data_IF_552259772667
#
_entry.id   IF_552259772667
#
_cell.length_a   1.000
_cell.length_b   1.000
_cell.length_c   1.000
_cell.angle_alpha   90.00
_cell.angle_beta   90.00
_cell.angle_gamma   90.00
#
_symmetry.space_group_name_H-M   'P 1'
#
loop_
_entity.id
_entity.type
_entity.pdbx_description
1 polymer ?
#
# COMPACT_ATOMS: atom_id res chain seq x y z
N UNK A 1 49.00 25.77 32.49
CA UNK A 1 47.80 25.34 33.04
C UNK A 1 46.65 25.09 32.24
N UNK A 2 46.72 23.83 31.41
CA UNK A 2 45.92 23.42 30.42
C UNK A 2 44.60 22.72 31.40
N UNK A 3 43.82 23.80 31.17
CA UNK A 3 42.57 22.80 31.34
C UNK A 3 41.91 21.33 30.91
N UNK A 4 41.47 20.28 31.03
CA UNK A 4 41.56 19.31 30.59
C UNK A 4 39.91 19.48 30.34
N UNK A 5 39.19 19.71 29.22
CA UNK A 5 37.37 19.28 29.25
C UNK A 5 37.63 17.95 29.04
N UNK A 6 36.76 17.65 30.65
CA UNK A 6 36.25 16.54 30.76
C UNK A 6 35.16 15.84 29.83
N UNK A 7 35.42 15.33 29.02
CA UNK A 7 34.14 14.99 28.27
C UNK A 7 33.20 13.97 29.20
N UNK A 8 31.68 14.32 28.93
CA UNK A 8 30.71 13.67 29.72
C UNK A 8 31.03 12.16 30.31
N UNK A 9 30.75 12.25 31.53
CA UNK A 9 30.57 10.73 31.73
C UNK A 9 29.73 9.66 31.18
N UNK A 10 29.86 8.62 29.98
CA UNK A 10 28.81 7.79 29.53
C UNK A 10 27.95 7.52 29.95
N UNK A 11 27.63 7.40 31.19
CA UNK A 11 26.25 7.47 31.59
C UNK A 11 25.24 8.74 31.56
N UNK A 12 26.18 9.92 31.96
CA UNK A 12 25.34 11.39 32.01
C UNK A 12 25.16 11.13 30.39
N UNK A 13 25.38 11.10 29.33
CA UNK A 13 25.54 11.03 27.75
C UNK A 13 24.40 10.35 27.47
N UNK A 14 24.31 9.11 27.76
CA UNK A 14 23.37 8.30 27.73
C UNK A 14 22.04 8.35 28.19
N UNK A 15 21.88 8.93 29.62
CA UNK A 15 20.78 9.65 29.85
C UNK A 15 20.06 10.07 28.99
N UNK A 16 20.98 11.36 29.01
CA UNK A 16 20.58 12.69 27.75
C UNK A 16 19.87 12.56 26.29
N UNK A 17 20.42 11.60 26.16
CA UNK A 17 20.38 11.11 24.43
C UNK A 17 18.97 9.86 24.75
N UNK A 18 19.32 9.21 25.55
CA UNK A 18 17.33 8.68 25.93
C UNK A 18 16.24 9.52 26.14
N UNK A 19 16.92 10.49 26.85
CA UNK A 19 15.12 11.76 26.74
C UNK A 19 15.00 12.10 25.70
N UNK A 20 16.18 12.50 24.62
CA UNK A 20 16.03 13.45 23.52
C UNK A 20 15.12 12.15 22.80
N UNK A 21 15.24 11.25 22.37
CA UNK A 21 15.12 9.97 22.22
C UNK A 21 13.20 9.86 22.20
N UNK A 22 13.22 9.71 23.87
CA UNK A 22 11.88 9.83 24.25
C UNK A 22 11.04 11.11 23.82
N UNK A 23 11.88 11.85 23.64
CA UNK A 23 10.78 13.28 23.11
C UNK A 23 10.69 13.42 22.12
N UNK A 24 11.81 13.10 21.11
CA UNK A 24 11.03 12.87 19.68
C UNK A 24 9.82 12.12 19.47
N UNK A 25 10.17 10.95 20.11
CA UNK A 25 9.47 9.46 19.80
C UNK A 25 7.84 10.14 20.18
N UNK A 26 7.61 10.94 21.41
CA UNK A 26 6.62 11.05 21.80
C UNK A 26 6.05 12.36 21.35
N UNK A 27 7.14 12.99 20.38
CA UNK A 27 6.18 14.32 19.47
C UNK A 27 5.95 13.75 18.08
N UNK A 28 6.63 12.94 17.64
CA UNK A 28 6.23 12.07 16.31
C UNK A 28 4.28 11.14 16.90
N UNK A 29 4.54 10.62 17.32
CA UNK A 29 2.87 9.95 17.95
C UNK A 29 2.07 10.80 18.34
N UNK A 30 2.33 11.94 18.37
CA UNK A 30 1.12 12.93 19.12
C UNK A 30 1.30 13.52 17.56
N UNK A 31 2.26 13.86 16.72
CA UNK A 31 1.94 14.80 14.91
C UNK A 31 0.93 13.17 14.53
N UNK A 32 1.46 11.95 14.44
CA UNK A 32 0.56 11.59 13.69
C UNK A 32 -0.52 11.23 13.80
N UNK A 33 -1.21 10.99 15.01
CA UNK A 33 -2.31 11.18 15.98
C UNK A 33 -3.19 12.10 15.31
N UNK A 34 -2.79 13.12 15.15
CA UNK A 34 -3.29 14.84 14.96
C UNK A 34 -3.59 14.91 13.55
N UNK A 35 -2.03 14.27 12.60
CA UNK A 35 -3.02 14.34 11.69
C UNK A 35 -4.33 12.98 11.18
N UNK A 36 -3.76 12.15 11.83
CA UNK A 36 -4.72 10.85 11.46
C UNK A 36 -6.67 11.74 11.93
N UNK A 37 -6.40 12.42 13.31
CA UNK A 37 -7.67 12.41 13.32
C UNK A 37 -8.28 13.89 12.19
N UNK A 38 -7.55 14.79 11.67
CA UNK A 38 -7.82 16.11 11.14
C UNK A 38 -7.99 15.59 9.41
N UNK A 39 -6.94 14.63 8.81
CA UNK A 39 -7.27 13.67 7.63
C UNK A 39 -8.80 12.92 7.70
N UNK A 40 -9.35 12.46 9.04
CA UNK A 40 -10.59 11.27 8.77
C UNK A 40 -11.73 12.32 8.91
N UNK A 41 -11.48 13.45 9.62
CA UNK A 41 -12.66 14.44 9.63
C UNK A 41 -13.25 15.09 8.61
N UNK A 42 -11.48 15.76 7.48
CA UNK A 42 -11.52 16.32 6.23
C UNK A 42 -12.36 15.44 5.39
N UNK A 43 -12.00 14.05 5.41
CA UNK A 43 -12.66 12.74 4.30
C UNK A 43 -13.99 12.47 4.99
N UNK A 44 -14.83 12.72 5.88
CA UNK A 44 -16.23 13.44 6.18
C UNK A 44 -16.62 13.74 5.83
N UNK A 45 -16.01 15.29 6.08
CA UNK A 45 -16.70 16.68 5.39
C UNK A 45 -16.58 16.39 4.02
N UNK A 46 -16.00 16.22 3.16
CA UNK A 46 -15.93 16.12 1.41
C UNK A 46 -17.01 14.87 1.26
N UNK A 47 -17.64 13.88 2.28
CA UNK A 47 -18.56 13.04 1.64
C UNK A 47 -19.65 14.05 2.13
N UNK A 48 -19.98 14.56 3.10
CA UNK A 48 -21.11 15.56 3.58
C UNK A 48 -21.57 16.51 2.36
N UNK A 49 -20.54 17.25 2.29
CA UNK A 49 -20.61 17.95 0.86
C UNK A 49 -20.57 17.38 -0.40
N UNK A 50 -20.84 16.45 -0.65
CA UNK A 50 -20.73 15.81 -2.04
C UNK A 50 -22.17 15.38 -1.90
N UNK A 51 -22.54 14.36 -0.75
CA UNK A 51 -24.34 13.93 -0.47
C UNK A 51 -25.33 15.17 -0.09
N UNK A 52 -24.78 16.53 0.60
CA UNK A 52 -25.48 17.58 0.02
C UNK A 52 -25.28 18.25 -1.58
N UNK A 53 -24.77 18.19 -1.94
CA UNK A 53 -24.88 18.46 -3.27
C UNK A 53 -25.37 17.96 -4.44
N UNK A 54 -25.50 16.63 -3.68
CA UNK A 54 -26.25 15.39 -4.69
C UNK A 54 -27.75 16.39 -4.32
N UNK A 55 -28.38 16.63 -2.92
CA UNK A 55 -29.59 16.30 -2.34
C UNK A 55 -30.14 17.67 -2.97
N UNK A 56 -29.39 18.92 -3.33
CA UNK A 56 -29.90 20.10 -3.38
C UNK A 56 -30.09 20.25 -5.31
N UNK A 57 -29.93 18.91 -6.25
CA UNK A 57 -30.35 19.02 -7.52
C UNK A 57 -31.13 17.76 -7.65
N UNK A 58 -31.88 18.29 -8.98
CA UNK A 58 -33.28 17.25 -9.08
C UNK A 58 -32.60 16.20 -9.23
N UNK A 59 -32.83 14.77 -8.42
CA UNK A 59 -32.66 13.36 -8.57
C UNK A 59 -32.33 12.79 -10.20
N UNK A 60 -30.74 12.33 -9.72
CA UNK A 60 -30.90 10.86 -10.34
C UNK A 60 -29.41 10.62 -9.57
N UNK A 61 -29.07 8.82 -9.74
CA UNK A 61 -27.89 8.18 -9.57
C UNK A 61 -26.53 8.47 -10.94
N UNK A 62 -27.05 8.91 -12.03
CA UNK A 62 -26.46 9.42 -12.77
C UNK A 62 -25.72 10.77 -12.80
N UNK A 63 -25.87 11.37 -12.39
CA UNK A 63 -25.84 12.88 -12.21
C UNK A 63 -24.71 12.80 -10.45
N UNK A 64 -25.20 11.99 -10.04
CA UNK A 64 -23.98 11.27 -8.08
C UNK A 64 -22.31 11.16 -9.20
N UNK A 65 -22.84 9.74 -10.09
CA UNK A 65 -21.59 9.76 -10.93
C UNK A 65 -20.33 10.13 -11.72
N UNK A 66 -21.25 10.97 -12.48
CA UNK A 66 -21.08 12.61 -13.25
C UNK A 66 -19.89 13.29 -12.34
N UNK A 67 -21.00 13.60 -11.12
CA UNK A 67 -19.89 14.77 -9.73
C UNK A 67 -18.78 14.15 -9.46
N UNK A 68 -18.76 12.66 -9.30
CA UNK A 68 -17.60 11.91 -8.51
C UNK A 68 -16.58 12.06 -9.54
N UNK A 69 -16.85 12.13 -10.62
CA UNK A 69 -16.03 11.49 -12.05
C UNK A 69 -14.96 12.62 -12.36
N UNK A 70 -15.77 14.25 -12.22
CA UNK A 70 -15.36 15.30 -12.43
C UNK A 70 -14.60 15.88 -10.85
N UNK A 71 -15.17 15.81 -9.99
CA UNK A 71 -14.57 15.79 -9.21
C UNK A 71 -12.90 15.25 -8.49
N UNK A 72 -13.01 13.44 -8.95
CA UNK A 72 -11.87 13.14 -9.40
C UNK A 72 -10.63 13.59 -9.98
N UNK A 73 -10.96 14.02 -11.35
CA UNK A 73 -10.11 14.57 -12.01
C UNK A 73 -9.61 16.33 -11.90
N UNK A 74 -10.80 16.80 -11.07
CA UNK A 74 -9.81 18.17 -10.91
C UNK A 74 -9.10 18.30 -9.47
N UNK A 75 -9.89 17.31 -8.59
CA UNK A 75 -8.96 17.44 -7.49
C UNK A 75 -7.80 16.77 -7.41
N UNK A 76 -7.36 15.57 -8.66
CA UNK A 76 -6.19 14.92 -8.97
C UNK A 76 -5.40 16.04 -9.72
N UNK A 77 -6.06 16.76 -10.02
CA UNK A 77 -5.28 17.93 -11.08
C UNK A 77 -4.54 18.81 -10.11
N UNK A 78 -5.30 19.07 -8.84
CA UNK A 78 -4.89 20.29 -8.28
C UNK A 78 -3.79 19.47 -7.01
N UNK A 79 -4.24 18.60 -6.40
CA UNK A 79 -3.60 17.72 -5.11
C UNK A 79 -3.45 16.58 -5.72
N UNK A 80 -3.08 15.74 -6.45
CA UNK A 80 -2.34 14.72 -7.50
C UNK A 80 -3.21 13.39 -6.43
N UNK A 81 -2.47 13.18 -5.58
CA UNK A 81 -2.60 11.88 -5.03
C UNK A 81 -3.79 11.98 -3.99
N UNK A 82 -5.28 11.18 -3.77
CA UNK A 82 -6.11 11.17 -2.92
C UNK A 82 -7.04 10.98 -2.94
N UNK A 83 -7.44 11.38 -4.66
CA UNK A 83 -9.11 11.79 -4.91
C UNK A 83 -9.26 11.33 -6.16
N UNK A 84 -9.00 9.71 -6.20
CA UNK A 84 -9.32 8.77 -7.04
C UNK A 84 -10.96 8.43 -6.79
N UNK A 85 -11.60 8.15 -7.89
CA UNK A 85 -12.89 8.16 -7.89
C UNK A 85 -13.97 6.94 -6.86
N UNK A 86 -13.10 5.96 -6.33
CA UNK A 86 -13.04 5.05 -5.57
C UNK A 86 -12.59 5.70 -4.23
N UNK A 87 -11.90 6.57 -3.49
CA UNK A 87 -12.04 7.62 -2.62
C UNK A 87 -13.14 8.37 -2.19
N UNK A 88 -13.35 9.35 -3.24
CA UNK A 88 -14.29 10.08 -2.94
C UNK A 88 -16.00 9.12 -2.90
N UNK A 89 -15.94 7.76 -3.65
CA UNK A 89 -17.06 7.00 -3.57
C UNK A 89 -16.93 6.61 -2.01
N UNK A 90 -15.58 6.59 -1.17
CA UNK A 90 -15.62 5.65 0.15
C UNK A 90 -15.81 7.12 1.17
N UNK A 91 -15.34 8.64 0.57
CA UNK A 91 -15.49 9.46 1.39
C UNK A 91 -17.23 9.60 1.73
N UNK A 92 -17.88 9.54 0.77
CA UNK A 92 -19.56 9.63 0.55
C UNK A 92 -19.99 8.61 1.17
N UNK A 93 -19.65 7.58 1.11
CA UNK A 93 -20.03 6.20 2.00
C UNK A 93 -19.97 6.48 3.58
N UNK A 94 -18.90 6.70 3.78
CA UNK A 94 -18.15 7.39 5.18
C UNK A 94 -19.23 8.52 5.99
N UNK A 95 -19.32 9.61 5.11
CA UNK A 95 -20.65 10.68 5.90
C UNK A 95 -22.18 9.64 5.81
N UNK A 96 -22.64 8.77 5.15
CA UNK A 96 -23.72 8.12 5.24
C UNK A 96 -23.51 7.22 6.00
N UNK A 97 -22.40 6.83 6.68
CA UNK A 97 -22.38 5.67 7.69
C UNK A 97 -22.22 6.55 9.03
N UNK A 98 -21.56 7.31 8.85
CA UNK A 98 -21.31 8.08 10.30
C UNK A 98 -22.14 9.20 10.42
N UNK A 99 -23.43 9.44 10.09
CA UNK A 99 -24.38 10.41 9.93
C UNK A 99 -24.38 11.07 11.29
N UNK A 100 -24.79 10.37 12.17
CA UNK A 100 -25.07 10.07 14.03
C UNK A 100 -23.96 10.57 14.68
N UNK A 101 -23.29 11.37 14.29
CA UNK A 101 -21.86 12.01 15.49
C UNK A 101 -22.78 13.04 15.99
N UNK A 102 -22.92 12.74 17.44
CA UNK A 102 -23.44 14.09 18.36
C UNK A 102 -22.35 15.26 17.82
N UNK A 103 -22.43 15.93 17.02
CA UNK A 103 -21.95 17.43 16.58
C UNK A 103 -22.57 18.41 17.48
N UNK A 104 -21.97 18.73 18.73
CA UNK A 104 -22.71 19.61 19.34
C UNK A 104 -22.32 20.49 19.13
N UNK A 105 -23.57 21.30 18.68
CA UNK A 105 -24.04 22.90 18.24
C UNK A 105 -23.64 22.62 16.47
N UNK A 106 -24.80 23.11 15.92
CA UNK A 106 -25.17 24.04 14.80
C UNK A 106 -23.96 25.71 14.88
N UNK A 107 -23.73 26.03 13.59
CA UNK A 107 -23.64 27.49 13.34
C UNK A 107 -22.22 27.90 13.02
N UNK A 108 -21.84 28.00 11.60
CA UNK A 108 -20.47 28.66 10.98
C UNK A 108 -19.41 29.07 11.72
N UNK A 109 -18.67 28.64 11.24
CA UNK A 109 -17.13 28.48 11.02
C UNK A 109 -16.21 27.58 10.78
N UNK A 110 -15.83 27.75 9.13
CA UNK A 110 -15.42 26.97 8.36
C UNK A 110 -13.91 26.02 8.75
N UNK A 111 -13.43 26.81 9.63
CA UNK A 111 -12.22 26.30 9.95
C UNK A 111 -11.52 26.19 11.37
N UNK A 112 -12.30 26.59 12.54
CA UNK A 112 -12.90 26.30 13.96
C UNK A 112 -13.44 24.75 13.94
N UNK A 113 -14.50 24.39 12.85
CA UNK A 113 -15.43 23.10 12.31
C UNK A 113 -14.31 22.28 12.71
N UNK A 114 -13.06 22.13 11.66
CA UNK A 114 -12.66 20.79 11.64
C UNK A 114 -12.44 20.12 12.64
N UNK A 115 -11.02 20.82 14.05
CA UNK A 115 -10.72 20.60 14.93
C UNK A 115 -11.01 19.71 16.06
N UNK A 116 -12.80 20.49 16.12
CA UNK A 116 -13.95 19.82 17.10
C UNK A 116 -14.53 18.82 16.49
N UNK A 117 -14.29 18.75 15.35
CA UNK A 117 -15.06 17.93 14.29
C UNK A 117 -13.94 16.18 14.32
N UNK A 118 -12.40 16.72 14.17
CA UNK A 118 -11.66 15.83 15.02
C UNK A 118 -11.48 14.97 15.82
N UNK A 119 -12.58 15.47 16.93
CA UNK A 119 -12.44 14.82 18.24
C UNK A 119 -13.62 13.45 18.26
N UNK A 120 -14.30 14.04 17.07
CA UNK A 120 -15.50 13.18 16.96
C UNK A 120 -14.82 11.59 16.06
N UNK A 121 -14.35 11.71 15.85
CA UNK A 121 -13.30 10.74 15.42
C UNK A 121 -11.73 9.50 15.39
N UNK A 122 -11.66 8.96 17.09
CA UNK A 122 -10.72 8.75 17.62
C UNK A 122 -9.99 7.75 17.03
N UNK A 123 -10.16 7.17 15.57
CA UNK A 123 -9.51 6.07 15.11
C UNK A 123 -9.04 6.74 13.71
N UNK A 124 -8.03 6.26 13.33
CA UNK A 124 -7.43 6.47 12.14
C UNK A 124 -7.94 6.34 10.74
N UNK A 125 -8.02 6.70 9.72
CA UNK A 125 -8.71 6.85 8.33
C UNK A 125 -8.93 5.23 8.30
N UNK A 126 -7.73 4.80 8.10
CA UNK A 126 -7.66 3.15 7.88
C UNK A 126 -8.36 2.46 8.37
N UNK A 127 -8.56 2.60 9.65
CA UNK A 127 -9.65 1.86 10.31
C UNK A 127 -10.95 2.10 10.27
N UNK A 128 -11.46 3.32 9.78
CA UNK A 128 -13.37 3.34 9.18
C UNK A 128 -12.81 2.93 7.64
N UNK A 129 -12.48 2.76 6.61
CA UNK A 129 -11.61 1.82 5.62
C UNK A 129 -12.19 0.55 5.82
N UNK A 130 -11.84 -0.25 6.72
CA UNK A 130 -12.32 -1.53 7.28
C UNK A 130 -13.35 -1.83 8.10
N UNK A 131 -14.26 -0.72 9.02
CA UNK A 131 -15.64 -0.66 9.12
C UNK A 131 -16.80 -0.07 8.06
N UNK A 132 -16.12 0.25 6.85
CA UNK A 132 -16.76 0.67 5.54
C UNK A 132 -17.40 -0.32 4.83
N UNK A 133 -16.34 -1.59 4.51
CA UNK A 133 -16.72 -2.96 4.35
C UNK A 133 -17.48 -3.67 5.22
N UNK A 134 -17.59 -3.15 6.28
CA UNK A 134 -18.96 -4.28 7.13
C UNK A 134 -20.44 -3.84 6.61
N UNK A 135 -20.66 -5.04 6.33
CA UNK A 135 -22.19 -4.75 5.56
C UNK A 135 -23.49 -4.41 7.00
N UNK A 136 -23.16 -4.69 7.93
CA UNK A 136 -24.08 -5.21 9.16
C UNK A 136 -23.71 -3.78 9.71
N UNK A 137 -25.20 -2.80 10.46
CA UNK A 137 -24.72 -1.48 10.89
C UNK A 137 -24.41 -2.13 12.48
N UNK A 138 -24.81 -2.98 13.01
CA UNK A 138 -24.76 -3.40 14.34
C UNK A 138 -23.55 -4.14 14.65
N UNK A 139 -22.90 -4.95 13.55
CA UNK A 139 -21.61 -5.23 13.44
C UNK A 139 -20.77 -4.43 13.36
N UNK A 140 -20.70 -3.18 13.10
CA UNK A 140 -19.73 -1.72 12.42
C UNK A 140 -19.62 -1.06 13.87
N UNK A 141 -20.97 -1.22 14.14
CA UNK A 141 -20.35 -0.28 15.29
C UNK A 141 -20.18 -0.85 16.96
N UNK A 142 -20.14 -2.11 16.56
CA UNK A 142 -19.77 -3.50 17.67
C UNK A 142 -17.83 -2.91 17.29
N UNK A 143 -17.39 -3.32 15.97
CA UNK A 143 -16.57 -3.40 16.11
C UNK A 143 -15.51 -2.07 16.21
N UNK A 144 -16.37 -1.05 15.87
CA UNK A 144 -15.61 0.24 16.36
C UNK A 144 -15.48 0.67 17.84
N UNK A 145 -16.90 0.20 18.61
CA UNK A 145 -16.54 0.57 20.20
C UNK A 145 -15.35 -0.35 20.61
N UNK A 146 -15.68 -2.00 20.16
CA UNK A 146 -14.49 -2.76 20.76
C UNK A 146 -13.12 -2.15 19.95
N UNK A 147 -12.81 -1.82 19.23
CA UNK A 147 -11.32 -1.00 18.35
C UNK A 147 -11.19 -0.07 19.22
N UNK A 148 -12.12 0.66 20.18
CA UNK A 148 -11.49 1.74 21.28
C UNK A 148 -11.44 1.05 22.33
N UNK A 149 -12.23 -0.08 22.61
CA UNK A 149 -12.32 -0.41 24.33
C UNK A 149 -10.49 -1.12 24.86
N UNK A 150 -10.00 -2.06 23.15
CA UNK A 150 -9.44 -2.94 23.19
C UNK A 150 -7.89 -2.08 22.57
N UNK A 151 -8.06 -0.82 22.33
CA UNK A 151 -6.75 -0.44 21.55
C UNK A 151 -6.47 -0.97 20.17
N UNK A 152 -7.30 -1.92 19.40
CA UNK A 152 -6.94 -2.34 18.59
C UNK A 152 -5.96 -1.92 17.23
N UNK A 153 -5.01 -2.51 16.43
CA UNK A 153 -4.28 -1.76 15.37
C UNK A 153 -5.19 -1.79 14.46
N UNK A 154 -5.17 -1.40 13.22
CA UNK A 154 -5.47 -1.86 12.05
C UNK A 154 -5.54 -2.97 11.65
N UNK A 155 -4.59 -4.22 11.79
CA UNK A 155 -4.37 -5.64 11.37
C UNK A 155 -5.31 -6.61 12.32
N UNK A 156 -4.94 -6.14 13.69
CA UNK A 156 -6.05 -6.60 14.97
C UNK A 156 -7.83 -6.42 14.45
N UNK A 157 -7.89 -5.24 13.97
CA UNK A 157 -9.54 -4.95 13.56
C UNK A 157 -9.51 -5.67 12.11
N UNK A 158 -8.77 -5.95 11.33
CA UNK A 158 -9.10 -6.97 10.20
C UNK A 158 -9.23 -7.97 10.40
N UNK A 159 -8.61 -8.58 11.12
CA UNK A 159 -8.82 -9.59 11.73
C UNK A 159 -10.14 -10.42 12.35
N UNK A 160 -10.45 -9.25 12.83
CA UNK A 160 -11.38 -9.70 14.22
C UNK A 160 -12.67 -9.30 13.28
N UNK A 161 -12.76 -8.74 12.35
CA UNK A 161 -13.40 -8.91 11.06
C UNK A 161 -13.74 -9.95 10.26
N UNK A 162 -12.57 -10.38 10.08
CA UNK A 162 -12.35 -11.65 9.13
C UNK A 162 -12.62 -12.95 9.86
N UNK A 163 -12.67 -12.94 10.99
CA UNK A 163 -13.18 -14.54 12.05
C UNK A 163 -14.67 -14.29 12.37
N UNK A 164 -15.38 -12.82 12.14
CA UNK A 164 -16.69 -13.10 12.28
C UNK A 164 -16.75 -12.93 13.82
N UNK A 165 -15.92 -12.09 14.70
CA UNK A 165 -16.32 -11.61 16.22
C UNK A 165 -17.09 -11.42 16.16
N UNK A 166 -17.97 -10.38 16.01
CA UNK A 166 -19.35 -10.21 16.57
C UNK A 166 -20.05 -11.15 16.66
N UNK A 167 -20.56 -11.96 15.08
CA UNK A 167 -21.51 -13.19 15.12
C UNK A 167 -21.21 -14.50 16.05
N UNK A 168 -19.82 -14.96 16.14
CA UNK A 168 -19.28 -15.60 17.36
C UNK A 168 -19.80 -14.66 18.66
N UNK A 169 -19.17 -13.54 19.17
CA UNK A 169 -19.95 -12.93 20.34
C UNK A 169 -21.12 -12.77 20.29
N UNK A 170 -22.39 -12.87 19.19
CA UNK A 170 -23.83 -13.25 19.65
C UNK A 170 -24.12 -14.44 19.73
N UNK A 171 -23.49 -15.47 18.97
CA UNK A 171 -23.75 -16.85 19.37
C UNK A 171 -22.85 -17.53 20.65
N UNK A 172 -22.22 -16.51 21.69
CA UNK A 172 -22.07 -17.24 22.55
C UNK A 172 -22.78 -17.51 23.53
N UNK A 173 -22.67 -18.67 24.50
CA UNK A 173 -23.23 -18.30 25.53
C UNK A 173 -22.64 -17.84 27.28
N UNK A 174 -21.67 -17.43 26.63
CA UNK A 174 -20.97 -16.70 27.50
C UNK A 174 -20.16 -15.57 27.14
N UNK A 175 -21.21 -14.51 26.98
CA UNK A 175 -20.59 -12.91 26.16
C UNK A 175 -19.41 -12.48 27.23
N UNK A 176 -19.92 -12.40 28.19
CA UNK A 176 -18.62 -11.91 28.97
C UNK A 176 -17.30 -12.36 29.07
N UNK A 177 -17.00 -13.49 28.75
CA UNK A 177 -15.65 -13.80 28.30
C UNK A 177 -15.11 -13.88 27.13
N UNK A 178 -16.30 -14.07 26.09
CA UNK A 178 -15.56 -13.44 24.94
C UNK A 178 -15.05 -12.28 24.78
N UNK A 179 -15.98 -11.11 25.38
CA UNK A 179 -14.93 -9.89 25.27
C UNK A 179 -14.45 -9.32 26.38
N UNK A 180 -13.62 -10.26 27.20
CA UNK A 180 -12.71 -10.32 27.98
C UNK A 180 -10.76 -10.62 27.34
N UNK A 181 -11.58 -11.66 26.33
CA UNK A 181 -10.13 -11.89 25.46
C UNK A 181 -9.21 -11.00 25.46
N UNK A 182 -8.28 -10.96 25.99
CA UNK A 182 -7.37 -9.46 25.18
C UNK A 182 -6.85 -10.49 23.69
N UNK A 183 -6.61 -9.56 22.95
CA UNK A 183 -6.07 -9.53 21.45
C UNK A 183 -4.66 -9.65 21.70
N UNK A 184 -4.33 -11.02 20.69
CA UNK A 184 -2.96 -11.23 21.07
C UNK A 184 -1.99 -9.79 20.69
N UNK A 185 -1.37 -9.56 21.51
CA UNK A 185 -0.30 -8.42 22.06
C UNK A 185 0.85 -8.41 19.92
N UNK A 186 0.50 -8.01 19.34
CA UNK A 186 1.57 -7.05 18.37
C UNK A 186 2.34 -6.27 18.74
N UNK A 187 3.32 -6.22 17.99
CA UNK A 187 4.63 -5.28 17.93
C UNK A 187 4.37 -4.12 18.39
N UNK A 188 4.42 -3.02 18.57
CA UNK A 188 4.40 -1.99 18.94
C UNK A 188 4.97 -0.97 17.75
N UNK A 189 3.96 -0.31 17.31
CA UNK A 189 4.46 0.29 15.41
C UNK A 189 5.11 1.50 15.84
N UNK A 190 6.39 1.29 15.49
CA UNK A 190 7.50 2.57 15.73
C UNK A 190 6.81 3.88 15.37
N UNK A 191 6.73 5.03 15.82
CA UNK A 191 6.37 6.18 15.44
C UNK A 191 6.64 6.62 13.74
N UNK A 192 7.67 6.16 13.35
CA UNK A 192 8.71 6.23 11.93
C UNK A 192 7.65 6.08 11.06
N UNK A 193 7.31 4.65 11.62
CA UNK A 193 6.60 3.06 10.63
C UNK A 193 5.10 4.17 10.49
N UNK A 194 4.15 4.45 10.92
CA UNK A 194 3.28 5.61 11.09
C UNK A 194 3.24 6.54 10.69
N UNK A 195 4.33 7.28 10.52
CA UNK A 195 4.43 8.17 9.31
C UNK A 195 4.33 7.86 8.07
N UNK A 196 4.96 6.84 7.72
CA UNK A 196 4.75 6.01 6.91
C UNK A 196 3.47 5.24 5.70
N UNK A 197 2.43 5.85 6.97
CA UNK A 197 1.30 5.31 6.15
C UNK A 197 0.75 6.22 4.87
N UNK A 198 0.28 5.35 3.70
CA UNK A 198 0.04 5.69 2.39
C UNK A 198 -0.74 7.00 2.53
N UNK A 199 -2.13 7.15 3.97
CA UNK A 199 -2.95 8.15 3.63
C UNK A 199 -2.33 8.95 3.93
N UNK A 200 -1.86 9.22 4.97
CA UNK A 200 -0.66 10.17 5.80
C UNK A 200 -0.35 11.11 4.78
N UNK A 201 0.49 10.28 4.44
CA UNK A 201 1.87 10.69 3.24
C UNK A 201 0.62 11.45 1.74
N UNK A 202 -0.29 10.59 1.47
CA UNK A 202 -1.54 11.23 0.34
C UNK A 202 -1.98 12.53 0.84
N UNK A 203 -2.40 12.28 1.72
CA UNK A 203 -3.20 13.11 2.17
C UNK A 203 -1.95 14.88 2.65
N UNK A 204 -1.32 14.73 3.61
CA UNK A 204 0.07 16.24 3.54
C UNK A 204 0.51 16.16 2.06
N UNK A 205 0.07 15.40 0.96
CA UNK A 205 1.06 15.62 -0.75
C UNK A 205 2.15 15.72 -0.29
N UNK A 206 2.49 14.97 0.79
CA UNK A 206 4.17 14.57 0.91
C UNK A 206 4.16 13.67 -0.24
N UNK A 207 5.64 14.02 -1.18
CA UNK A 207 5.87 12.52 -1.46
C UNK A 207 6.01 11.64 -0.38
N UNK A 208 5.78 10.48 -0.54
CA UNK A 208 6.60 9.60 0.85
C UNK A 208 7.87 9.69 0.74
N UNK A 209 8.72 9.64 1.13
CA UNK A 209 10.62 9.31 0.73
C UNK A 209 10.06 8.15 0.38
N UNK A 210 10.59 8.06 -0.75
CA UNK A 210 9.91 6.40 -1.54
C UNK A 210 8.87 6.10 -1.22
N UNK A 211 7.98 5.97 -1.71
CA UNK A 211 6.69 4.88 -1.60
C UNK A 211 7.52 4.08 -2.58
N UNK A 212 6.75 2.54 -2.15
CA UNK A 212 7.16 1.00 -2.30
C UNK A 212 7.30 0.82 -3.88
N UNK A 213 6.00 1.82 -4.33
CA UNK A 213 5.70 1.57 -5.70
C UNK A 213 6.75 2.79 -6.44
N UNK A 214 7.42 4.00 -5.77
CA UNK A 214 8.26 4.54 -6.76
C UNK A 214 9.90 3.22 -6.48
N UNK A 215 10.24 3.01 -5.46
CA UNK A 215 10.77 1.79 -5.14
C UNK A 215 10.80 0.97 -6.32
N UNK A 216 9.63 0.49 -6.09
CA UNK A 216 9.06 -1.02 -7.01
C UNK A 216 9.36 -0.33 -8.46
N UNK A 217 8.84 1.06 -8.89
CA UNK A 217 8.92 1.71 -10.35
C UNK A 217 10.51 1.77 -10.83
N UNK A 218 11.20 2.22 -9.70
CA UNK A 218 12.58 2.54 -9.78
C UNK A 218 13.34 0.92 -10.26
N UNK A 219 13.06 0.04 -9.19
CA UNK A 219 13.64 -1.09 -9.53
C UNK A 219 13.23 -2.34 -11.20
N UNK A 220 11.74 -2.30 -11.22
CA UNK A 220 11.65 -2.41 -12.59
C UNK A 220 11.90 -1.46 -13.78
N UNK A 221 12.05 -0.95 -13.95
CA UNK A 221 12.99 0.62 -14.45
C UNK A 221 14.56 -0.32 -14.33
N UNK A 222 15.30 -0.05 -13.59
CA UNK A 222 16.79 -0.52 -13.62
C UNK A 222 16.87 -2.16 -13.95
N UNK A 223 15.80 -3.08 -13.81
CA UNK A 223 15.54 -4.06 -14.24
C UNK A 223 15.34 -4.53 -15.45
N UNK A 224 14.73 -3.78 -16.18
CA UNK A 224 14.53 -3.25 -17.35
C UNK A 224 15.39 -2.66 -18.64
N UNK A 225 16.79 -2.27 -17.84
CA UNK A 225 17.48 -1.81 -18.51
C UNK A 225 18.46 -2.94 -18.18
N UNK A 226 18.87 -3.17 -17.32
CA UNK A 226 19.65 -5.01 -17.57
C UNK A 226 19.10 -6.03 -18.31
N UNK A 227 18.23 -6.43 -18.36
CA UNK A 227 17.53 -6.95 -19.07
C UNK A 227 17.46 -6.82 -20.94
N UNK A 228 17.72 -5.40 -21.01
CA UNK A 228 18.47 -5.24 -22.42
C UNK A 228 19.93 -5.01 -22.12
N UNK A 229 20.43 -4.86 -21.25
CA UNK A 229 21.81 -4.34 -21.62
C UNK A 229 22.63 -6.54 -21.49
N UNK A 230 21.45 -7.53 -20.64
CA UNK A 230 22.13 -8.53 -21.64
C UNK A 230 22.06 -8.89 -22.39
N UNK A 231 21.95 -8.39 -23.52
CA UNK A 231 22.18 -9.07 -25.11
C UNK A 231 21.07 -8.40 -26.03
N UNK A 232 21.33 -8.76 -27.66
CA UNK A 232 20.51 -8.31 -28.23
C UNK A 232 19.42 -9.04 -28.51
N UNK A 233 18.94 -10.13 -27.73
CA UNK A 233 18.10 -11.05 -27.77
C UNK A 233 17.01 -10.47 -27.02
N UNK A 234 16.77 -9.62 -26.12
CA UNK A 234 16.06 -8.98 -25.23
C UNK A 234 15.22 -7.76 -25.86
N UNK A 235 14.03 -7.67 -26.44
CA UNK A 235 12.98 -6.88 -26.89
C UNK A 235 12.16 -6.34 -25.94
N UNK A 236 11.83 -5.32 -25.11
CA UNK A 236 11.06 -4.37 -24.61
C UNK A 236 9.96 -4.52 -25.57
N UNK A 237 8.52 -5.06 -24.78
CA UNK A 237 7.35 -5.10 -25.92
C UNK A 237 6.25 -4.05 -24.43
N UNK A 238 6.45 -3.87 -23.41
CA UNK A 238 6.02 -3.01 -22.58
C UNK A 238 5.95 -3.18 -21.10
N UNK A 239 5.00 -2.45 -20.57
CA UNK A 239 5.45 -2.29 -19.14
C UNK A 239 3.75 -2.25 -18.49
N UNK A 240 3.68 -2.42 -17.36
CA UNK A 240 2.49 -3.03 -16.85
C UNK A 240 1.13 -3.63 -17.34
N UNK A 241 1.33 -4.07 -18.02
CA UNK A 241 0.36 -4.46 -19.41
C UNK A 241 -0.59 -5.45 -18.85
N UNK A 242 -2.08 -4.94 -19.09
CA UNK A 242 -3.31 -5.21 -18.38
C UNK A 242 -3.73 -6.47 -18.86
N UNK A 243 -4.05 -7.88 -18.76
CA UNK A 243 -4.55 -8.82 -19.05
C UNK A 243 -6.11 -9.10 -18.60
N UNK A 244 -6.89 -9.05 -18.97
CA UNK A 244 -8.54 -9.44 -18.66
C UNK A 244 -8.59 -10.89 -18.63
N UNK A 245 -9.17 -11.62 -17.26
CA UNK A 245 -9.05 -13.20 -17.46
C UNK A 245 -10.61 -13.12 -17.03
N UNK A 246 -11.75 -13.77 -17.44
CA UNK A 246 -13.30 -13.59 -17.11
C UNK A 246 -13.62 -11.82 -17.06
N UNK A 247 -14.11 -11.35 -15.14
CA UNK A 247 -14.47 -10.19 -14.85
C UNK A 247 -13.20 -9.64 -14.16
N UNK A 248 -11.96 -10.25 -13.71
CA UNK A 248 -11.02 -9.45 -13.14
C UNK A 248 -9.72 -8.99 -14.00
N UNK A 249 -9.45 -8.05 -13.47
CA UNK A 249 -8.22 -7.08 -14.23
C UNK A 249 -7.05 -7.50 -13.42
N UNK A 250 -5.85 -8.19 -14.45
CA UNK A 250 -4.51 -8.41 -13.73
C UNK A 250 -3.47 -7.72 -14.80
N UNK A 251 -2.21 -7.41 -14.04
CA UNK A 251 -0.94 -6.71 -14.75
C UNK A 251 0.25 -7.67 -14.54
N UNK A 252 0.72 -7.92 -16.00
CA UNK A 252 2.28 -8.21 -15.92
C UNK A 252 3.15 -7.15 -16.17
N UNK A 253 4.09 -6.86 -15.34
CA UNK A 253 5.08 -6.03 -14.60
C UNK A 253 5.67 -5.60 -16.37
N UNK A 254 6.72 -6.88 -16.43
CA UNK A 254 7.66 -6.33 -17.90
C UNK A 254 7.12 -7.66 -18.45
N UNK A 255 6.97 -7.16 -20.06
CA UNK A 255 6.81 -7.85 -21.09
C UNK A 255 7.67 -7.41 -21.91
N UNK A 256 8.58 -9.09 -22.48
CA UNK A 256 9.93 -9.28 -23.29
C UNK A 256 9.28 -9.80 -24.16
N UNK A 257 10.10 -9.72 -25.80
CA UNK A 257 10.27 -10.83 -26.53
C UNK A 257 11.60 -11.28 -26.91
N UNK A 258 11.84 -12.51 -26.44
CA UNK A 258 12.88 -12.88 -26.56
C UNK A 258 13.66 -13.48 -28.02
N UNK A 259 14.23 -12.87 -28.67
CA UNK A 259 14.37 -13.57 -30.16
C UNK A 259 14.86 -14.37 -30.73
N UNK A 260 16.36 -14.94 -29.67
CA UNK A 260 16.55 -16.39 -30.40
C UNK A 260 15.50 -17.29 -29.79
N UNK A 261 14.59 -17.14 -28.58
CA UNK A 261 13.93 -18.25 -28.69
C UNK A 261 12.62 -17.84 -28.89
N UNK A 262 12.66 -17.10 -29.79
CA UNK A 262 10.50 -16.24 -30.52
C UNK A 262 9.93 -16.34 -29.32
N UNK A 263 9.97 -15.96 -28.43
CA UNK A 263 8.88 -16.47 -27.11
C UNK A 263 8.59 -15.28 -26.31
N UNK A 264 7.38 -14.79 -25.78
CA UNK A 264 7.37 -13.53 -25.03
C UNK A 264 7.54 -14.26 -23.43
N UNK A 265 8.42 -13.36 -22.44
CA UNK A 265 8.77 -13.19 -21.71
C UNK A 265 8.15 -12.40 -20.53
N UNK A 266 7.65 -12.96 -19.91
CA UNK A 266 6.17 -11.81 -18.78
C UNK A 266 7.45 -12.39 -17.29
N UNK A 267 7.48 -10.94 -17.34
CA UNK A 267 8.24 -10.54 -15.93
C UNK A 267 7.39 -10.37 -14.29
N UNK A 268 7.38 -10.58 -13.33
CA UNK A 268 6.56 -10.66 -12.48
C UNK A 268 7.61 -9.60 -10.76
N UNK A 269 7.01 -8.74 -10.44
CA UNK A 269 8.44 -8.39 -9.24
C UNK A 269 7.11 -8.72 -7.92
N UNK A 270 7.41 -9.40 -6.81
CA UNK A 270 6.69 -9.60 -5.86
C UNK A 270 7.62 -9.29 -4.75
N UNK A 271 6.70 -8.46 -3.83
CA UNK A 271 7.46 -8.34 -2.23
C UNK A 271 7.05 -9.26 -1.32
N UNK A 272 9.01 -9.76 -1.09
CA UNK A 272 8.58 -10.83 0.21
C UNK A 272 9.09 -11.88 -0.42
N UNK A 273 8.70 -13.57 -0.37
CA UNK A 273 9.43 -14.67 -0.68
C UNK A 273 8.41 -14.88 -1.49
N UNK A 274 9.27 -16.22 -2.43
CA UNK A 274 8.38 -16.96 -3.23
C UNK A 274 7.09 -17.56 -2.88
N UNK A 275 6.22 -17.87 -3.15
CA UNK A 275 4.89 -18.67 -3.07
C UNK A 275 4.29 -19.78 -3.62
N UNK A 276 3.25 -20.44 -3.19
CA UNK A 276 2.71 -21.17 -4.23
C UNK A 276 1.65 -20.30 -5.01
N UNK A 277 1.33 -19.21 -4.22
CA UNK A 277 0.12 -18.55 -4.68
C UNK A 277 0.99 -17.10 -6.35
N UNK A 278 2.08 -17.24 -6.24
CA UNK A 278 3.08 -16.70 -7.04
C UNK A 278 2.84 -17.54 -8.73
N UNK A 279 3.27 -19.11 -8.29
CA UNK A 279 3.37 -19.88 -8.85
C UNK A 279 1.77 -19.79 -9.85
N UNK A 280 0.94 -20.04 -9.03
CA UNK A 280 -0.37 -20.14 -9.50
C UNK A 280 -0.52 -19.39 -10.75
N UNK A 281 -0.34 -17.91 -10.17
CA UNK A 281 -0.61 -16.49 -10.63
C UNK A 281 0.48 -16.21 -12.18
N UNK A 282 1.62 -16.62 -11.67
CA UNK A 282 2.05 -16.87 -12.98
C UNK A 282 2.03 -18.05 -14.49
N UNK A 283 1.38 -19.14 -13.62
CA UNK A 283 0.81 -20.09 -14.54
C UNK A 283 -0.45 -19.85 -15.56
N UNK A 284 -1.29 -19.09 -14.34
CA UNK A 284 -2.46 -18.08 -15.22
C UNK A 284 -1.99 -17.30 -15.98
N UNK A 285 -1.13 -16.43 -15.97
CA UNK A 285 -0.37 -15.38 -16.74
C UNK A 285 -0.12 -16.47 -18.10
N UNK A 286 0.65 -16.71 -18.43
CA UNK A 286 1.54 -17.72 -19.44
C UNK A 286 0.78 -18.63 -19.92
N UNK A 287 -0.47 -19.32 -19.60
CA UNK A 287 -1.76 -19.86 -20.06
C UNK A 287 -2.50 -18.74 -21.01
N UNK A 288 -2.94 -17.52 -20.73
CA UNK A 288 -3.18 -16.24 -21.00
C UNK A 288 -2.85 -15.88 -22.21
N UNK A 289 -1.12 -15.36 -22.46
CA UNK A 289 -0.40 -14.56 -22.82
C UNK A 289 -0.34 -15.85 -24.55
N UNK A 290 -0.13 -17.05 -24.01
CA UNK A 290 -0.60 -18.31 -24.90
C UNK A 290 -1.24 -18.24 -26.43
N UNK A 291 -2.31 -18.11 -25.24
CA UNK A 291 -3.88 -18.26 -26.19
C UNK A 291 -4.19 -16.60 -26.96
N UNK A 292 -3.92 -15.00 -26.25
CA UNK A 292 -4.32 -14.11 -26.52
C UNK A 292 -2.85 -13.35 -26.93
N UNK A 293 -1.72 -13.64 -26.85
CA UNK A 293 -0.54 -12.46 -27.07
C UNK A 293 0.05 -13.08 -27.84
N UNK A 294 0.43 -14.22 -27.87
CA UNK A 294 1.58 -15.59 -28.97
C UNK A 294 0.83 -15.21 -30.48
N UNK A 295 1.74 -14.62 -31.00
CA UNK A 295 1.77 -14.94 -32.74
C UNK A 295 1.71 -16.29 -33.24
N UNK A 296 1.37 -16.31 -34.53
CA UNK A 296 1.93 -17.81 -35.12
C UNK A 296 3.23 -17.94 -35.20
N UNK A 297 3.59 -18.75 -35.29
CA UNK A 297 4.97 -19.34 -35.40
C UNK A 297 5.89 -18.36 -34.38
N UNK A 298 5.40 -18.12 -33.18
CA UNK A 298 6.28 -17.82 -31.67
C UNK A 298 5.93 -19.26 -30.91
N UNK A 299 7.20 -19.63 -29.95
CA UNK A 299 7.33 -20.82 -29.29
C UNK A 299 6.17 -20.13 -27.96
N UNK A 300 6.17 -21.31 -26.80
CA UNK A 300 5.38 -21.18 -25.71
C UNK A 300 6.15 -19.59 -24.69
N UNK A 301 5.53 -18.86 -24.00
CA UNK A 301 5.67 -17.75 -23.06
C UNK A 301 6.30 -18.26 -21.83
N UNK A 302 7.17 -17.50 -21.99
CA UNK A 302 8.02 -18.15 -20.35
C UNK A 302 7.52 -16.93 -19.14
N UNK A 303 7.69 -17.32 -18.00
CA UNK A 303 7.24 -16.71 -16.86
C UNK A 303 8.72 -16.44 -15.93
N UNK A 304 8.88 -15.51 -15.54
CA UNK A 304 9.90 -14.91 -14.29
C UNK A 304 9.26 -14.24 -12.97
N UNK A 305 9.64 -14.59 -12.53
CA UNK A 305 9.20 -14.36 -11.00
C UNK A 305 10.35 -13.50 -10.18
N UNK A 306 10.23 -12.25 -9.87
CA UNK A 306 11.37 -11.77 -9.00
C UNK A 306 11.22 -11.63 -7.69
N UNK A 307 11.43 -12.24 -6.68
CA UNK A 307 11.53 -11.81 -5.39
C UNK A 307 11.82 -10.90 -4.97
N UNK A 308 11.44 -9.41 -4.30
CA UNK A 308 12.12 -8.85 -3.66
C UNK A 308 12.05 -8.23 -2.42
N UNK A 309 13.08 -9.52 -1.45
CA UNK A 309 13.21 -9.13 0.10
C UNK A 309 14.01 -8.20 0.59
N UNK A 310 14.08 -7.69 1.62
CA UNK A 310 14.90 -7.04 2.44
C UNK A 310 16.07 -7.87 2.88
N UNK A 311 17.19 -7.59 2.11
CA UNK A 311 18.36 -8.41 2.23
C UNK A 311 18.52 -9.92 1.58
N UNK A 312 17.41 -10.12 0.99
CA UNK A 312 17.10 -10.93 0.06
C UNK A 312 16.51 -11.45 -0.86
N UNK A 313 17.04 -11.61 -1.87
CA UNK A 313 16.51 -11.75 -3.54
C UNK A 313 16.25 -13.50 -3.84
N UNK A 314 15.63 -13.55 -4.73
CA UNK A 314 15.00 -14.64 -5.37
C UNK A 314 14.67 -14.58 -6.65
N UNK A 315 15.15 -15.19 -7.79
CA UNK A 315 14.38 -15.23 -9.02
C UNK A 315 14.07 -16.62 -9.64
N UNK A 316 12.62 -17.10 -9.70
CA UNK A 316 12.30 -18.58 -10.33
C UNK A 316 12.00 -18.04 -11.69
N UNK A 317 11.88 -19.12 -12.47
CA UNK A 317 11.58 -19.03 -13.95
C UNK A 317 9.69 -20.07 -13.94
N UNK A 318 9.24 -19.89 -14.56
CA UNK A 318 7.79 -20.44 -14.62
C UNK A 318 8.01 -21.36 -16.24
N UNK A 319 8.12 -22.50 -16.14
CA UNK A 319 8.27 -23.03 -17.72
C UNK A 319 7.40 -24.37 -17.71
N UNK A 320 5.88 -24.14 -17.07
CA UNK A 320 5.26 -25.39 -16.88
C UNK A 320 4.85 -25.11 -18.34
N UNK A 321 4.64 -24.20 -19.18
CA UNK A 321 3.46 -24.64 -20.31
C UNK A 321 4.21 -24.82 -20.99
N UNK A 322 5.38 -25.16 -21.35
CA UNK A 322 6.64 -26.10 -22.64
C UNK A 322 6.24 -27.97 -22.85
N UNK A 323 6.32 -27.87 -23.70
CA UNK A 323 5.33 -28.99 -24.34
C UNK A 323 6.38 -30.49 -24.32
N UNK A 324 7.53 -30.23 -23.77
CA UNK A 324 8.57 -31.37 -23.19
C UNK A 324 9.87 -30.63 -22.81
N UNK A 325 10.53 -32.10 -21.93
CA UNK A 325 11.26 -31.45 -21.27
C UNK A 325 12.70 -30.95 -21.67
N UNK A 326 12.58 -31.60 -22.98
CA UNK A 326 14.26 -30.89 -23.69
C UNK A 326 13.90 -29.66 -24.05
N UNK A 327 12.83 -28.79 -24.36
CA UNK A 327 12.75 -27.38 -24.57
C UNK A 327 12.92 -26.59 -23.59
N UNK A 328 12.53 -27.14 -22.19
CA UNK A 328 12.56 -26.61 -20.94
C UNK A 328 13.87 -26.47 -20.78
N UNK A 329 14.96 -27.63 -20.86
CA UNK A 329 16.33 -27.23 -21.13
C UNK A 329 16.83 -26.53 -22.10
N UNK A 330 16.82 -26.48 -23.15
CA UNK A 330 16.86 -25.27 -24.07
C UNK A 330 16.87 -24.17 -23.94
N UNK A 331 15.71 -23.68 -23.11
CA UNK A 331 15.47 -22.37 -23.03
C UNK A 331 16.15 -22.09 -21.38
N UNK A 332 16.40 -22.86 -20.90
CA UNK A 332 17.22 -22.78 -19.50
C UNK A 332 18.89 -22.15 -19.86
N UNK A 333 19.41 -22.72 -21.10
CA UNK A 333 20.92 -22.24 -21.47
C UNK A 333 20.51 -21.34 -22.30
N UNK A 334 19.66 -20.75 -22.98
CA UNK A 334 19.25 -19.08 -23.77
C UNK A 334 19.34 -18.22 -23.20
N UNK A 335 18.34 -18.48 -21.66
CA UNK A 335 18.26 -17.30 -20.52
C UNK A 335 18.99 -17.11 -19.71
N UNK A 336 19.08 -16.12 -18.86
CA UNK A 336 19.86 -15.63 -18.11
C UNK A 336 19.80 -16.44 -16.65
N UNK A 337 20.87 -17.03 -15.80
CA UNK A 337 20.84 -17.36 -14.69
C UNK A 337 20.46 -16.85 -13.65
N UNK A 338 18.93 -17.76 -12.94
CA UNK A 338 18.49 -17.41 -11.99
C UNK A 338 19.29 -16.05 -10.33
N UNK A 339 20.62 -16.82 -11.03
CA UNK A 339 21.10 -16.47 -9.74
C UNK A 339 21.68 -14.87 -9.66
N UNK A 340 21.95 -14.62 -11.28
CA UNK A 340 22.89 -13.52 -11.78
C UNK A 340 21.32 -12.49 -12.16
N UNK A 341 20.43 -13.18 -11.99
CA UNK A 341 19.39 -12.14 -12.08
C UNK A 341 18.86 -11.72 -10.13
N UNK A 342 19.11 -12.81 -9.51
CA UNK A 342 18.82 -12.44 -8.23
C UNK A 342 19.75 -11.55 -7.41
N UNK A 343 21.36 -11.43 -7.63
CA UNK A 343 21.91 -10.78 -7.43
C UNK A 343 21.88 -9.17 -7.85
N UNK A 344 22.16 -9.12 -9.48
CA UNK A 344 21.56 -8.09 -10.10
C UNK A 344 20.49 -7.23 -9.24
N UNK A 345 19.26 -8.12 -8.70
CA UNK A 345 18.12 -7.31 -7.87
C UNK A 345 18.41 -6.94 -6.68
N UNK A 346 19.42 -7.67 -6.03
CA UNK A 346 19.38 -6.94 -4.66
C UNK A 346 20.71 -5.80 -4.81
N UNK A 347 21.38 -5.89 -5.48
CA UNK A 347 22.15 -5.09 -6.20
C UNK A 347 21.10 -3.58 -6.53
N UNK A 348 20.59 -3.67 -7.36
CA UNK A 348 19.61 -2.33 -7.50
C UNK A 348 18.96 -2.07 -6.19
N UNK A 349 18.63 -3.01 -5.36
CA UNK A 349 17.58 -2.58 -4.22
C UNK A 349 18.73 -2.21 -3.11
N UNK A 350 20.06 -2.73 -2.98
CA UNK A 350 21.02 -1.38 -2.19
C UNK A 350 21.76 -0.51 -3.08
N UNK A 351 21.25 -0.03 -4.10
CA UNK A 351 21.85 0.76 -4.90
C UNK A 351 21.04 2.12 -4.42
N UNK A 352 19.44 1.45 -4.48
CA UNK A 352 18.34 2.44 -5.00
C UNK A 352 18.22 2.69 -2.81
N UNK A 353 18.37 1.85 -1.90
CA UNK A 353 18.24 1.91 -0.63
C UNK A 353 19.06 2.86 -0.34
N UNK A 354 20.52 3.30 -1.15
CA UNK A 354 22.07 3.59 -0.61
C UNK A 354 21.35 5.53 -1.49
N UNK A 355 20.80 5.19 -2.67
CA UNK A 355 20.69 6.24 -3.45
C UNK A 355 19.16 7.59 -2.22
N UNK A 356 18.33 6.27 -2.09
CA UNK A 356 17.25 6.56 -0.60
C UNK A 356 17.60 7.65 0.51
N UNK A 357 19.37 7.10 1.13
CA UNK A 357 19.81 7.78 2.07
C UNK A 357 19.91 8.30 1.94
N UNK A 358 20.55 9.06 1.04
CA UNK A 358 22.14 10.25 0.88
C UNK A 358 21.28 11.46 0.06
N UNK A 359 20.18 10.99 -0.17
CA UNK A 359 19.30 11.90 -0.86
C UNK A 359 18.38 13.03 0.71
N UNK A 360 18.79 12.55 1.97
CA UNK A 360 17.55 12.99 2.68
C UNK A 360 18.81 13.83 3.34
N UNK A 361 20.23 14.14 2.79
CA UNK A 361 21.28 14.77 3.93
C UNK A 361 21.65 16.06 2.99
N UNK A 362 21.31 16.35 1.72
CA UNK A 362 21.03 17.21 0.47
C UNK A 362 20.56 18.76 1.52
N UNK A 363 19.32 18.27 1.95
CA UNK A 363 18.26 19.85 2.16
C UNK A 363 18.70 20.55 3.35
N UNK A 364 20.11 20.14 4.30
CA UNK A 364 20.04 20.67 5.11
C UNK A 364 21.16 22.30 5.01
N UNK A 365 21.79 22.01 3.89
CA UNK A 365 23.03 23.12 3.68
C UNK A 365 22.55 23.77 2.72
N UNK A 366 21.68 25.00 2.40
CA UNK A 366 21.16 26.04 2.04
C UNK A 366 20.39 26.74 2.95
N UNK A 367 21.22 27.45 3.58
CA UNK A 367 21.03 28.76 4.16
C UNK A 367 21.84 29.53 4.33
#
# INVERSE_FOLDING_TARGET
MTNPTLAPQSDEYQQIHNGIVQLLDTARTQTVRSINTIMTATYWEMGRRIVEFEQGGEARAAYGEQLIDRLSQDLSQRYKRGFSASNLWQFKKFYLYFQKIEILQTVSGESLHLAQLAKSFPLPWSAYVRLLSVKNPNARTFYEKETLRNGWSVRQLDRQIATQFYERTLLSHDKSAMLQQPAPAEPNVLPEQAIRDPFILEFLNLKDEYSESDLEDALLSHLMDFMLELGDDFAFVGRQRRLRIDDSWFRVDLLFFHRRLRCLLLVDLKVGKFGYADAGQMNMYLNYAKEHWTMPGENPPVGLVLCAGKGAGEAHYALTGLPNTIMASEYKVQLPDEKLLTDELIRSQTMLETQLTRGGSRTTEKN
#
